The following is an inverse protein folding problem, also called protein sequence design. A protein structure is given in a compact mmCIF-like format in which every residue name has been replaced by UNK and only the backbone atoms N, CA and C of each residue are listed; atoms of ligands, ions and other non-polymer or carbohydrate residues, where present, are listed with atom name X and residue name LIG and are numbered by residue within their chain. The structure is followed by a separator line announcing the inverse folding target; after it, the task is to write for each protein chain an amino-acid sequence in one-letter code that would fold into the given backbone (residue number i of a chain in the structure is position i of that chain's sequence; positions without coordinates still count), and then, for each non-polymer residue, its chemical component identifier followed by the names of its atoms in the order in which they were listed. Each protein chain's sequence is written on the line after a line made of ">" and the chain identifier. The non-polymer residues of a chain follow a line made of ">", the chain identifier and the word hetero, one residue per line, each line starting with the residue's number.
data_IF_987602977557
#
_entry.id   IF_987602977557
#
_cell.length_a   1.000
_cell.length_b   1.000
_cell.length_c   1.000
_cell.angle_alpha   90.00
_cell.angle_beta   90.00
_cell.angle_gamma   90.00
#
_symmetry.space_group_name_H-M   'P 1'
#
loop_
_entity.id
_entity.type
_entity.pdbx_description
1 polymer ?
#
# COMPACT_ATOMS: atom_id res chain seq x y z
N UNK A 1 4.45 -7.96 -14.24
CA UNK A 1 3.39 -8.96 -12.90
C UNK A 1 2.74 -9.68 -13.47
N UNK A 2 1.71 -8.62 -13.86
CA UNK A 2 0.39 -9.25 -14.80
C UNK A 2 0.00 -9.73 -15.85
N UNK A 3 0.85 -9.46 -16.57
CA UNK A 3 2.08 -9.75 -18.20
C UNK A 3 2.36 -11.65 -17.76
N UNK A 4 2.64 -11.97 -16.88
CA UNK A 4 3.36 -12.89 -16.36
C UNK A 4 2.32 -14.00 -15.21
N UNK A 5 0.83 -13.28 -15.88
CA UNK A 5 -0.09 -14.08 -14.91
C UNK A 5 -0.24 -13.92 -13.58
N UNK A 6 0.59 -12.89 -12.98
CA UNK A 6 -0.27 -12.53 -11.52
C UNK A 6 -1.52 -13.02 -11.29
N UNK A 7 -2.19 -12.81 -10.21
CA UNK A 7 -4.00 -12.56 -9.80
C UNK A 7 -3.91 -11.38 -9.00
N UNK A 8 -2.89 -11.53 -8.23
CA UNK A 8 -3.07 -10.51 -7.18
C UNK A 8 -1.70 -9.72 -6.94
N UNK A 9 -1.01 -8.61 -6.51
CA UNK A 9 -0.20 -7.84 -6.14
C UNK A 9 0.07 -7.66 -5.16
N UNK A 10 1.18 -7.32 -4.22
CA UNK A 10 1.54 -7.41 -3.21
C UNK A 10 2.98 -6.95 -2.71
N UNK A 11 2.95 -5.58 -1.59
CA UNK A 11 3.57 -4.63 -1.80
C UNK A 11 4.24 -4.32 -0.24
N UNK A 12 4.82 -5.35 0.38
CA UNK A 12 5.66 -4.70 1.63
C UNK A 12 6.36 -3.63 1.40
N UNK A 13 5.79 -2.39 2.59
CA UNK A 13 6.17 -1.25 2.67
C UNK A 13 6.95 -0.81 3.88
N UNK A 14 7.80 0.07 3.62
CA UNK A 14 8.19 1.20 4.48
C UNK A 14 8.69 2.51 4.48
N UNK A 15 7.19 3.08 4.61
CA UNK A 15 7.13 4.87 4.23
C UNK A 15 6.53 5.45 4.76
N UNK A 16 7.08 7.18 5.22
CA UNK A 16 6.63 7.38 6.53
C UNK A 16 7.12 9.17 5.99
N UNK A 17 7.23 9.85 7.34
CA UNK A 17 7.64 10.76 7.09
C UNK A 17 8.89 11.06 6.32
N UNK A 18 9.50 12.41 5.52
CA UNK A 18 10.56 12.48 5.18
C UNK A 18 10.95 13.21 6.60
N UNK A 19 12.83 12.98 6.80
CA UNK A 19 13.18 13.41 7.97
C UNK A 19 14.07 14.99 7.35
N UNK A 20 13.97 15.35 5.92
CA UNK A 20 14.34 16.61 5.53
C UNK A 20 13.43 17.92 5.25
N UNK A 21 12.25 17.72 5.47
CA UNK A 21 10.95 18.29 5.45
C UNK A 21 9.61 17.37 5.93
N UNK A 22 9.53 17.88 7.47
CA UNK A 22 8.00 17.36 7.73
C UNK A 22 7.07 17.49 7.38
N UNK A 23 6.88 18.52 6.11
CA UNK A 23 5.45 19.44 5.61
C UNK A 23 5.17 18.23 4.47
N UNK A 24 5.91 17.11 3.97
CA UNK A 24 6.03 16.48 2.81
C UNK A 24 4.88 15.21 3.63
N UNK A 25 3.30 15.08 2.80
CA UNK A 25 2.89 14.03 3.46
C UNK A 25 2.18 13.18 2.08
N UNK A 26 3.22 12.29 1.96
CA UNK A 26 2.84 11.18 0.86
C UNK A 26 2.07 10.88 0.52
N UNK A 27 1.34 10.23 1.79
CA UNK A 27 0.71 9.06 1.64
C UNK A 27 -0.84 8.75 0.85
N UNK A 28 -1.40 10.07 0.41
CA UNK A 28 -2.85 9.69 -0.69
C UNK A 28 -2.11 9.57 -1.88
N UNK A 29 -1.02 10.35 -2.43
CA UNK A 29 -0.16 10.05 -3.31
C UNK A 29 0.19 8.96 -3.76
N UNK A 30 0.65 8.35 -2.73
CA UNK A 30 1.16 6.62 -2.95
C UNK A 30 0.00 5.81 -2.73
N UNK A 31 -1.00 6.11 -2.62
CA UNK A 31 -1.96 5.03 -2.28
C UNK A 31 -2.57 5.33 -3.43
N UNK A 32 -3.33 6.74 -3.79
CA UNK A 32 -3.59 6.60 -5.71
C UNK A 32 -2.63 5.97 -6.61
N UNK A 33 -1.48 5.87 -7.14
CA UNK A 33 -0.53 5.29 -7.46
C UNK A 33 -1.01 3.76 -7.36
N UNK A 34 -1.24 2.96 -6.02
CA UNK A 34 -1.10 1.77 -5.86
C UNK A 34 -2.59 1.42 -6.83
N UNK A 35 -3.64 2.41 -6.08
CA UNK A 35 -4.79 1.79 -6.64
C UNK A 35 -4.93 1.78 -8.49
N UNK A 36 -4.37 2.92 -8.99
CA UNK A 36 -3.96 2.85 -10.25
C UNK A 36 -3.42 1.44 -11.25
N UNK A 37 -2.65 0.86 -10.16
CA UNK A 37 -1.67 -0.37 -11.02
C UNK A 37 -2.95 -1.47 -10.56
N UNK A 38 -3.69 -1.33 -9.42
CA UNK A 38 -4.77 -2.92 -9.42
C UNK A 38 -6.08 -2.16 -10.74
N UNK A 39 -6.25 -1.13 -11.05
CA UNK A 39 -7.27 -0.34 -12.11
C UNK A 39 -6.81 -0.86 -13.02
N UNK A 40 -5.94 -0.09 -13.66
CA UNK A 40 -4.89 -0.48 -14.83
C UNK A 40 -4.56 -2.24 -15.50
N UNK A 41 -4.91 -3.67 -14.23
CA UNK A 41 -4.79 -4.25 -14.65
C UNK A 41 -5.83 -5.20 -14.17
N UNK A 42 -6.91 -4.87 -13.86
CA UNK A 42 -8.05 -5.40 -12.70
C UNK A 42 -7.42 -6.72 -12.14
N UNK A 43 -6.29 -6.28 -11.62
CA UNK A 43 -5.98 -7.74 -9.85
C UNK A 43 -6.34 -6.79 -8.76
N UNK A 44 -6.36 -7.46 -7.41
CA UNK A 44 -6.76 -6.73 -6.57
C UNK A 44 -5.23 -6.33 -5.99
N UNK A 45 -4.92 -5.31 -5.07
CA UNK A 45 -3.53 -5.07 -4.35
C UNK A 45 -3.58 -4.83 -3.27
N UNK A 46 -2.66 -5.69 -2.62
CA UNK A 46 -2.51 -5.24 -1.00
C UNK A 46 -1.30 -4.76 -0.59
N UNK A 47 -1.23 -3.53 -0.41
CA UNK A 47 -0.17 -2.45 0.52
C UNK A 47 -0.19 -2.82 1.87
N UNK A 48 1.06 -3.68 2.68
CA UNK A 48 1.75 -3.65 4.24
C UNK A 48 2.37 -2.80 4.80
N UNK A 49 2.01 -1.61 5.54
CA UNK A 49 2.81 -0.55 5.93
C UNK A 49 3.44 -0.89 7.24
N UNK A 50 4.31 -0.45 7.77
CA UNK A 50 4.96 -0.14 9.13
C UNK A 50 4.34 1.17 10.13
N UNK A 51 3.86 1.06 11.04
CA UNK A 51 3.62 2.18 12.11
C UNK A 51 4.68 2.54 12.96
N UNK A 52 4.72 3.82 13.50
CA UNK A 52 5.58 4.01 14.50
C UNK A 52 6.61 5.07 14.09
N UNK A 53 7.28 5.59 15.72
CA UNK A 53 8.64 6.22 15.24
C UNK A 53 9.77 5.75 15.42
N UNK A 54 10.87 5.32 14.14
CA UNK A 54 11.80 5.07 14.57
C UNK A 54 13.04 5.67 14.51
N UNK A 55 13.84 5.75 15.26
CA UNK A 55 14.88 7.09 15.44
C UNK A 55 16.39 6.11 15.02
N UNK A 56 17.14 6.63 13.79
CA UNK A 56 18.64 5.85 13.80
C UNK A 56 19.48 7.07 13.65
N UNK A 57 20.65 6.43 14.20
CA UNK A 57 22.08 7.14 13.89
C UNK A 57 22.54 6.90 12.65
N UNK A 58 22.75 8.14 12.45
CA UNK A 58 23.45 8.22 11.22
C UNK A 58 25.07 9.04 11.16
N UNK A 59 25.69 9.44 9.99
CA UNK A 59 27.06 9.69 9.92
C UNK A 59 27.00 11.19 10.28
N UNK A 60 25.31 11.77 10.18
CA UNK A 60 25.06 13.42 10.44
C UNK A 60 24.53 13.67 12.01
N UNK A 61 24.48 12.82 12.24
CA UNK A 61 23.67 12.49 14.06
C UNK A 61 22.34 11.81 13.72
N UNK A 62 20.92 12.12 14.64
CA UNK A 62 20.03 11.30 14.50
C UNK A 62 18.84 11.78 13.38
N UNK A 63 18.30 10.94 12.85
CA UNK A 63 17.04 10.66 12.12
C UNK A 63 16.28 10.46 12.28
N UNK A 64 15.18 10.82 12.01
CA UNK A 64 13.60 10.12 12.32
C UNK A 64 12.81 10.01 11.38
N UNK A 65 12.22 8.61 10.83
CA UNK A 65 11.13 8.47 10.42
C UNK A 65 9.40 8.21 11.27
N UNK A 66 8.45 8.83 10.89
CA UNK A 66 7.29 8.20 11.64
C UNK A 66 6.50 7.77 10.61
N UNK A 67 6.80 6.42 10.41
CA UNK A 67 5.79 5.57 9.63
C UNK A 67 4.46 5.67 10.32
N UNK A 68 3.57 6.18 8.73
CA UNK A 68 2.35 6.66 8.78
C UNK A 68 1.05 4.93 8.61
N UNK A 69 1.57 4.01 8.32
CA UNK A 69 0.64 2.48 8.36
C UNK A 69 0.14 2.69 7.67
N UNK A 70 -1.72 3.58 7.07
CA UNK A 70 -1.86 3.58 5.85
C UNK A 70 -2.31 2.33 5.10
N UNK A 71 -1.86 1.05 5.45
CA UNK A 71 -2.38 -0.57 4.85
C UNK A 71 -3.22 -0.92 4.36
N UNK A 72 -3.51 -0.95 3.17
CA UNK A 72 -4.90 -1.33 2.75
C UNK A 72 -4.99 -2.31 1.53
N UNK A 73 -5.88 -2.94 1.13
CA UNK A 73 -6.54 -3.79 0.21
C UNK A 73 -7.22 -3.34 -0.77
N UNK A 74 -6.76 -3.08 -2.21
CA UNK A 74 -7.73 -2.50 -3.10
C UNK A 74 -7.81 -3.55 -3.84
N UNK A 75 -9.80 -3.80 -4.23
CA UNK A 75 -9.89 -4.24 -5.30
C UNK A 75 -9.54 -3.96 -6.51
N UNK A 76 -9.89 -5.18 -7.93
CA UNK A 76 -9.80 -5.30 -9.18
C UNK A 76 -9.84 -3.85 -9.53
N UNK A 77 -10.57 -3.03 -9.22
CA UNK A 77 -11.47 -1.72 -10.09
C UNK A 77 -10.34 -0.51 -9.27
N UNK A 78 -9.80 -0.82 -8.44
CA UNK A 78 -8.92 0.18 -7.50
C UNK A 78 -9.49 0.95 -6.05
N UNK A 79 -11.06 -0.10 -5.98
CA UNK A 79 -11.55 0.06 -5.04
C UNK A 79 -10.96 -0.13 -3.51
N UNK A 80 -11.06 1.13 -2.44
CA UNK A 80 -10.30 0.52 -1.23
C UNK A 80 -11.63 -0.40 -0.37
N UNK A 81 -11.16 -1.95 -0.22
CA UNK A 81 -11.98 -3.03 0.32
C UNK A 81 -11.58 -2.82 1.65
N UNK A 82 -10.55 -2.35 2.02
CA UNK A 82 -9.94 -3.00 3.74
C UNK A 82 -8.91 -1.37 3.87
N UNK A 83 -9.09 -0.83 4.88
CA UNK A 83 -8.01 0.14 5.33
C UNK A 83 -7.66 0.03 6.86
N UNK A 84 -6.51 0.10 7.08
CA UNK A 84 -5.92 0.50 8.39
C UNK A 84 -5.94 2.32 8.36
N UNK A 85 -5.59 2.70 9.73
CA UNK A 85 -4.80 3.88 10.21
C UNK A 85 -3.58 4.19 10.28
N UNK A 86 -3.09 5.02 10.50
CA UNK A 86 -1.99 5.59 10.98
C UNK A 86 -0.86 5.27 12.36
N UNK A 87 -1.29 4.66 12.88
CA UNK A 87 -0.88 4.36 14.46
C UNK A 87 -1.26 3.53 15.08
N UNK A 88 -2.28 1.87 14.80
CA UNK A 88 -2.89 1.18 15.22
C UNK A 88 -2.15 -0.30 14.65
N UNK A 89 -1.92 -0.98 15.57
CA UNK A 89 -1.78 -2.69 14.78
C UNK A 89 -3.18 -2.73 14.45
N UNK A 90 -2.77 -3.26 12.61
CA UNK A 90 -3.85 -3.96 12.46
C UNK A 90 -3.69 -5.20 11.57
N UNK A 91 -4.57 -5.97 11.46
CA UNK A 91 -4.94 -7.40 10.54
C UNK A 91 -6.33 -6.94 9.28
N UNK A 92 -5.84 -7.02 8.53
CA UNK A 92 -6.42 -6.39 7.21
C UNK A 92 -6.96 -8.04 6.23
N UNK A 93 -8.42 -7.81 6.33
CA UNK A 93 -8.71 -9.15 5.10
C UNK A 93 -9.92 -9.13 4.57
N UNK A 94 -9.53 -9.91 3.37
CA UNK A 94 -10.74 -9.47 2.06
C UNK A 94 -10.59 -10.89 1.21
N UNK A 95 -11.71 -11.30 1.24
CA UNK A 95 -11.82 -12.18 -0.02
C UNK A 95 -11.97 -11.60 -1.16
N UNK A 96 -11.78 -12.23 -2.40
CA UNK A 96 -11.82 -12.59 -3.97
C UNK A 96 -11.63 -13.79 -4.72
N UNK A 97 -13.13 -13.41 -5.50
CA UNK A 97 -13.11 -14.39 -6.09
C UNK A 97 -12.05 -14.64 -7.73
N UNK A 98 -10.86 -14.93 -7.72
CA UNK A 98 -10.36 -15.01 -8.49
C UNK A 98 -10.39 -15.72 -10.21
N UNK A 99 -11.18 -16.51 -10.59
CA UNK A 99 -12.35 -16.91 -11.59
C UNK A 99 -13.18 -16.03 -11.80
N UNK A 100 -13.81 -15.35 -11.01
CA UNK A 100 -14.31 -14.28 -11.77
C UNK A 100 -13.83 -12.96 -12.43
N UNK A 101 -12.70 -12.73 -11.00
CA UNK A 101 -12.22 -11.57 -11.48
C UNK A 101 -11.28 -11.52 -12.81
N UNK A 102 -10.65 -12.97 -13.33
CA UNK A 102 -10.20 -13.28 -14.33
C UNK A 102 -11.19 -13.11 -15.64
N UNK A 103 -12.11 -13.44 -15.25
CA UNK A 103 -13.20 -13.42 -16.49
C UNK A 103 -13.59 -11.80 -16.66
N UNK A 104 -14.00 -11.12 -16.00
CA UNK A 104 -14.07 -10.04 -15.98
C UNK A 104 -12.77 -8.93 -16.75
N UNK A 105 -11.68 -9.53 -16.19
CA UNK A 105 -10.43 -9.08 -17.06
C UNK A 105 -10.38 -8.97 -18.72
N UNK A 106 -11.05 -10.69 -18.93
CA UNK A 106 -10.97 -10.89 -20.59
C UNK A 106 -12.07 -10.56 -21.56
N UNK A 107 -13.30 -10.15 -21.04
CA UNK A 107 -14.63 -9.79 -21.41
C UNK A 107 -14.56 -8.24 -22.11
#
# INVERSE_FOLDING_TARGET
>A
MVLQAAEILLYPTAIGSEPQDERLDPRDHWQRVMQGHATANLVPLISSNRIGKEIIQTQHGKSAIRFYGNSFIAGPTGEIVAAADDKEEAILVAEFDPDNIKSKRHS
#
